data_IF_708553005704
#
_entry.id   IF_708553005704
#
_cell.length_a   1.000
_cell.length_b   1.000
_cell.length_c   1.000
_cell.angle_alpha   90.00
_cell.angle_beta   90.00
_cell.angle_gamma   90.00
#
_symmetry.space_group_name_H-M   'P 1'
#
loop_
_entity.id
_entity.type
_entity.pdbx_description
1 polymer ?
#
# COMPACT_ATOMS: atom_id res chain seq x y z
N UNK A 1 -17.76 -18.82 -33.38
CA UNK A 1 -17.04 -19.54 -33.12
C UNK A 1 -15.29 -18.93 -32.03
N UNK A 2 -14.77 -19.45 -31.31
CA UNK A 2 -14.79 -18.92 -29.89
C UNK A 2 -13.21 -17.85 -30.37
N UNK A 3 -13.47 -16.83 -29.69
CA UNK A 3 -11.77 -16.19 -29.24
C UNK A 3 -11.17 -16.78 -28.63
N UNK A 4 -9.94 -17.45 -28.61
CA UNK A 4 -9.06 -18.08 -27.86
C UNK A 4 -8.64 -16.75 -26.63
N UNK A 5 -8.65 -17.38 -25.85
CA UNK A 5 -8.56 -16.42 -24.34
C UNK A 5 -6.91 -16.40 -24.26
N UNK A 6 -6.18 -15.96 -24.22
CA UNK A 6 -4.87 -15.86 -24.32
C UNK A 6 -4.44 -16.07 -23.14
N UNK A 7 -4.26 -17.35 -22.88
CA UNK A 7 -3.70 -17.98 -21.69
C UNK A 7 -1.96 -17.52 -21.73
N UNK A 8 -1.78 -16.07 -21.54
CA UNK A 8 -0.54 -15.67 -21.54
C UNK A 8 -0.31 -16.22 -20.02
N UNK A 9 0.71 -17.78 -20.03
CA UNK A 9 1.03 -17.62 -18.63
C UNK A 9 2.14 -17.26 -18.73
N UNK A 10 2.25 -15.75 -18.01
CA UNK A 10 3.60 -14.86 -17.76
C UNK A 10 4.48 -15.65 -16.95
N UNK A 11 5.32 -16.44 -17.00
CA UNK A 11 6.32 -17.02 -16.10
C UNK A 11 7.87 -16.41 -16.34
N UNK A 12 7.81 -15.38 -15.37
CA UNK A 12 8.45 -14.44 -15.48
C UNK A 12 9.88 -14.79 -14.34
N UNK A 13 10.77 -14.64 -14.66
CA UNK A 13 12.03 -15.32 -13.98
C UNK A 13 13.00 -13.97 -13.31
N UNK A 14 12.62 -13.95 -11.86
CA UNK A 14 12.94 -12.19 -11.20
C UNK A 14 14.57 -12.79 -10.85
N UNK A 15 15.37 -11.88 -10.81
CA UNK A 15 17.09 -12.12 -9.99
C UNK A 15 16.78 -10.93 -9.41
N UNK A 16 16.71 -11.69 -8.23
CA UNK A 16 17.01 -10.60 -6.77
C UNK A 16 18.01 -10.00 -6.50
N UNK A 17 18.28 -8.51 -7.13
CA UNK A 17 19.90 -8.03 -6.44
C UNK A 17 19.63 -6.87 -5.46
N UNK A 18 20.42 -7.26 -4.59
CA UNK A 18 20.48 -6.23 -3.34
C UNK A 18 21.64 -4.65 -3.33
N UNK A 19 21.00 -3.73 -3.53
CA UNK A 19 21.78 -2.55 -3.74
C UNK A 19 23.61 -2.19 -2.67
N UNK A 20 22.55 -2.91 -1.68
CA UNK A 20 23.72 -3.20 -0.47
C UNK A 20 23.75 -4.61 0.37
N UNK A 21 25.60 -4.62 0.55
CA UNK A 21 25.82 -5.68 0.51
C UNK A 21 25.52 -6.78 1.88
N UNK A 22 25.00 -6.20 2.71
CA UNK A 22 24.89 -6.62 4.04
C UNK A 22 23.15 -6.97 4.43
N UNK A 23 22.61 -7.13 3.15
CA UNK A 23 20.94 -7.43 3.55
C UNK A 23 21.01 -8.32 3.01
N UNK A 24 19.74 -9.61 3.42
CA UNK A 24 19.24 -10.66 2.83
C UNK A 24 18.50 -10.23 2.01
N UNK A 25 18.12 -11.34 0.83
CA UNK A 25 17.16 -11.80 0.19
C UNK A 25 16.04 -12.53 -0.04
N UNK A 26 14.62 -12.10 -0.12
CA UNK A 26 13.86 -13.50 -0.40
C UNK A 26 13.27 -13.47 -1.31
N UNK A 27 12.52 -14.80 -1.13
CA UNK A 27 11.38 -14.91 -2.21
C UNK A 27 9.86 -14.52 -1.96
N UNK A 28 9.15 -14.02 -2.34
CA UNK A 28 7.54 -14.44 -1.71
C UNK A 28 6.35 -14.53 -3.20
N UNK A 29 5.82 -15.40 -2.64
CA UNK A 29 4.62 -15.55 -3.22
C UNK A 29 3.00 -15.24 -2.29
N UNK A 30 1.87 -14.71 -3.26
CA UNK A 30 0.87 -14.43 -2.73
C UNK A 30 -0.17 -14.71 -3.62
N UNK A 31 -1.39 -14.71 -3.46
CA UNK A 31 -2.24 -15.34 -3.19
C UNK A 31 -3.70 -15.74 -3.11
N UNK A 32 -4.86 -15.60 -3.27
CA UNK A 32 -6.36 -15.78 -3.31
C UNK A 32 -6.68 -16.84 -3.38
N UNK A 33 -7.67 -17.52 -2.51
CA UNK A 33 -8.59 -19.01 -2.67
C UNK A 33 -9.56 -18.66 -2.74
N UNK A 34 -10.32 -18.42 -3.99
CA UNK A 34 -11.86 -18.37 -3.83
C UNK A 34 -12.47 -19.45 -4.55
N UNK A 35 -12.96 -19.93 -3.16
CA UNK A 35 -13.99 -21.10 -3.03
C UNK A 35 -13.53 -22.45 -3.39
N UNK A 36 -11.77 -22.58 -3.32
CA UNK A 36 -11.59 -23.54 -3.54
C UNK A 36 -10.31 -23.17 -5.15
N UNK A 37 -10.30 -22.06 -5.40
CA UNK A 37 -9.50 -21.94 -6.39
C UNK A 37 -8.94 -20.87 -6.41
N UNK A 38 -7.24 -21.06 -6.44
CA UNK A 38 -6.10 -20.67 -6.10
C UNK A 38 -5.61 -19.91 -6.80
N UNK A 39 -6.02 -18.68 -6.57
CA UNK A 39 -5.71 -17.09 -8.07
C UNK A 39 -4.15 -16.76 -7.36
N UNK A 40 -3.33 -16.80 -8.17
CA UNK A 40 -1.74 -16.25 -7.41
C UNK A 40 -1.89 -14.93 -7.97
N UNK A 41 -1.77 -13.61 -7.33
CA UNK A 41 -2.22 -12.28 -7.27
C UNK A 41 -0.23 -11.86 -7.76
N UNK A 42 0.36 -12.39 -7.03
CA UNK A 42 2.52 -11.61 -7.26
C UNK A 42 3.14 -12.98 -6.77
N UNK A 43 4.52 -12.95 -7.45
CA UNK A 43 5.53 -13.70 -6.95
C UNK A 43 6.66 -12.41 -7.11
N UNK A 44 7.55 -12.42 -6.47
CA UNK A 44 8.58 -11.93 -6.52
C UNK A 44 9.57 -11.79 -5.54
N UNK A 45 10.77 -11.25 -5.94
CA UNK A 45 11.62 -10.45 -5.05
C UNK A 45 10.92 -10.17 -3.54
N UNK A 46 11.62 -10.20 -2.29
CA UNK A 46 11.42 -9.79 -1.02
C UNK A 46 12.65 -9.14 -0.28
N UNK A 47 12.89 -7.84 0.15
CA UNK A 47 13.49 -7.18 0.84
C UNK A 47 13.80 -8.35 2.35
N UNK A 48 15.27 -7.75 3.17
CA UNK A 48 15.48 -8.12 4.47
C UNK A 48 14.40 -8.35 5.25
N UNK A 49 13.39 -9.45 5.42
CA UNK A 49 12.73 -9.71 6.73
C UNK A 49 12.65 -10.97 7.62
N UNK A 50 13.32 -10.57 8.79
CA UNK A 50 13.51 -11.86 9.93
C UNK A 50 11.73 -12.88 9.49
N UNK A 51 11.29 -12.66 9.19
CA UNK A 51 10.31 -13.64 9.53
C UNK A 51 10.37 -14.79 8.04
N UNK A 52 10.99 -14.57 7.36
CA UNK A 52 11.65 -14.79 6.09
C UNK A 52 13.38 -15.98 6.20
N UNK A 53 13.75 -15.59 7.38
CA UNK A 53 15.34 -16.43 7.48
C UNK A 53 15.05 -18.08 7.85
N UNK A 54 16.33 -18.49 6.84
CA UNK A 54 16.01 -19.75 7.35
C UNK A 54 14.78 -20.65 6.91
N UNK A 55 14.20 -20.11 6.11
CA UNK A 55 12.76 -20.76 5.25
C UNK A 55 13.26 -21.18 3.92
N UNK A 56 13.42 -22.69 3.82
CA UNK A 56 13.74 -22.95 2.23
C UNK A 56 12.23 -23.17 1.95
N UNK A 57 11.16 -23.20 2.34
CA UNK A 57 9.91 -23.78 1.65
C UNK A 57 8.88 -21.94 1.94
N UNK A 58 7.83 -21.78 1.01
CA UNK A 58 7.31 -20.86 0.94
C UNK A 58 6.00 -21.29 1.35
N UNK A 59 5.68 -21.30 3.13
CA UNK A 59 4.31 -21.61 3.26
C UNK A 59 3.47 -20.67 4.04
N UNK A 60 1.96 -20.53 4.23
CA UNK A 60 1.20 -19.31 4.73
C UNK A 60 0.63 -20.58 6.31
N UNK A 61 1.19 -19.50 7.25
CA UNK A 61 0.53 -20.54 8.49
C UNK A 61 -0.28 -19.74 9.33
N UNK A 62 -0.78 -19.04 9.24
CA UNK A 62 -1.55 -17.94 9.53
C UNK A 62 -3.23 -18.94 9.47
N UNK A 63 -3.91 -18.79 10.26
CA UNK A 63 -5.37 -19.13 10.20
C UNK A 63 -6.26 -18.49 9.46
N UNK A 64 -6.83 -18.53 8.19
CA UNK A 64 -7.70 -18.40 7.72
C UNK A 64 -7.31 -17.05 6.88
N UNK A 65 -6.53 -16.47 6.41
CA UNK A 65 -6.05 -15.46 5.60
C UNK A 65 -7.12 -15.09 4.32
N UNK A 66 -7.39 -13.99 4.33
CA UNK A 66 -8.04 -13.26 3.34
C UNK A 66 -7.56 -12.94 1.99
N UNK A 67 -5.71 -12.66 2.31
CA UNK A 67 -5.05 -13.03 1.16
C UNK A 67 -3.63 -13.54 1.96
N UNK A 68 -3.27 -15.16 1.24
CA UNK A 68 -2.19 -15.80 1.41
C UNK A 68 -0.77 -15.14 1.27
N UNK A 69 0.04 -15.05 1.87
CA UNK A 69 1.53 -14.83 1.73
C UNK A 69 2.57 -15.63 2.60
N UNK A 70 3.70 -15.83 1.62
CA UNK A 70 4.84 -16.22 1.77
C UNK A 70 5.84 -15.68 1.50
N UNK A 71 6.97 -16.26 2.71
CA UNK A 71 8.35 -15.60 1.84
C UNK A 71 9.10 -17.10 2.72
N UNK A 72 10.52 -16.84 1.31
CA UNK A 72 11.16 -17.85 1.33
C UNK A 72 12.83 -17.55 1.08
N UNK A 73 14.14 -18.40 1.44
CA UNK A 73 15.14 -18.20 1.25
C UNK A 73 15.67 -19.08 0.06
N UNK A 74 16.56 -18.67 -0.91
CA UNK A 74 16.82 -19.63 -2.24
C UNK A 74 16.18 -19.41 -3.00
N UNK A 75 16.98 -19.39 -4.43
CA UNK A 75 16.58 -19.49 -5.71
C UNK A 75 15.01 -20.14 -6.36
N UNK A 76 14.57 -19.56 -6.34
CA UNK A 76 13.14 -19.67 -7.06
C UNK A 76 12.36 -20.59 -6.01
N UNK A 77 12.63 -20.76 -4.72
CA UNK A 77 11.91 -21.15 -3.51
C UNK A 77 10.50 -21.12 -3.39
N UNK A 78 9.87 -19.37 -4.05
CA UNK A 78 8.70 -19.27 -4.47
C UNK A 78 7.81 -20.15 -5.55
N UNK A 79 8.55 -20.96 -6.28
CA UNK A 79 7.91 -21.43 -7.76
C UNK A 79 6.85 -22.65 -6.85
N UNK A 80 6.35 -23.08 -5.63
CA UNK A 80 5.93 -24.05 -4.98
C UNK A 80 5.30 -23.10 -3.74
N UNK A 81 4.03 -23.05 -3.63
CA UNK A 81 3.96 -22.16 -2.44
C UNK A 81 2.38 -23.07 -1.54
N UNK A 82 2.73 -23.22 -0.31
CA UNK A 82 1.30 -23.91 0.12
C UNK A 82 0.61 -23.22 1.44
N UNK A 83 -0.39 -24.05 1.83
CA UNK A 83 -1.24 -23.71 3.13
C UNK A 83 -1.14 -24.54 3.97
N UNK A 84 -0.24 -24.44 5.32
CA UNK A 84 -0.62 -25.68 6.58
C UNK A 84 -0.60 -24.44 7.48
N UNK A 85 -1.94 -24.14 8.06
CA UNK A 85 -2.34 -23.62 9.57
C UNK A 85 -1.59 -24.41 10.69
N UNK A 86 -0.22 -23.70 11.13
CA UNK A 86 -0.22 -24.19 12.60
C UNK A 86 -1.08 -24.35 13.97
N UNK A 87 -1.41 -26.00 13.83
CA UNK A 87 -2.25 -26.61 15.00
C UNK A 87 -1.70 -26.58 16.40
N UNK A 88 -0.85 -25.66 16.14
CA UNK A 88 -0.09 -25.56 17.40
C UNK A 88 0.32 -23.64 18.34
N UNK A 89 -0.29 -23.23 17.52
CA UNK A 89 -0.89 -21.71 17.87
C UNK A 89 -1.74 -21.63 18.59
N UNK A 90 -1.59 -22.26 19.89
CA UNK A 90 -2.46 -20.68 20.93
C UNK A 90 -3.13 -19.77 20.40
N UNK A 91 -4.36 -19.41 20.62
CA UNK A 91 -4.74 -18.04 20.06
C UNK A 91 -4.13 -17.39 20.83
N UNK A 92 -3.03 -16.87 19.74
CA UNK A 92 -2.97 -15.78 19.85
C UNK A 92 -4.09 -14.81 19.80
N UNK A 93 -4.88 -13.79 20.49
CA UNK A 93 -5.48 -12.92 20.35
C UNK A 93 -5.39 -12.07 19.13
N UNK A 94 -6.37 -12.70 18.41
CA UNK A 94 -6.47 -11.45 17.04
C UNK A 94 -6.38 -10.46 18.13
N UNK A 95 -5.33 -9.80 18.64
CA UNK A 95 -5.20 -8.15 18.12
C UNK A 95 -5.48 -8.12 16.79
N UNK A 96 -6.89 -7.79 16.74
CA UNK A 96 -7.26 -6.51 15.68
C UNK A 96 -6.30 -5.49 16.09
N UNK A 97 -5.12 -5.62 15.42
CA UNK A 97 -4.30 -4.75 14.67
C UNK A 97 -5.44 -4.85 13.95
N UNK A 98 -6.89 -2.96 14.29
CA UNK A 98 -7.45 -2.81 13.10
C UNK A 98 -6.43 -2.65 11.85
N UNK A 99 -6.89 -3.65 11.33
CA UNK A 99 -6.58 -3.54 9.38
C UNK A 99 -6.85 -1.94 9.49
N UNK A 100 -5.63 -1.70 9.21
CA UNK A 100 -5.31 -0.16 8.98
C UNK A 100 -6.77 0.21 7.58
N UNK A 101 -7.87 0.55 7.82
CA UNK A 101 -9.03 0.75 7.36
C UNK A 101 -8.29 1.92 6.17
N UNK A 102 -8.17 1.29 5.27
CA UNK A 102 -8.15 2.34 3.83
C UNK A 102 -8.20 3.80 4.36
N UNK A 103 -7.33 4.84 4.75
CA UNK A 103 -7.14 6.08 5.48
C UNK A 103 -8.34 6.60 5.24
N UNK A 104 -9.36 7.06 5.99
CA UNK A 104 -11.04 6.77 5.53
C UNK A 104 -10.67 8.12 4.26
N UNK A 105 -11.30 7.45 3.39
CA UNK A 105 -11.39 8.44 1.60
C UNK A 105 -12.06 9.85 2.20
N UNK A 106 -12.70 9.67 3.29
CA UNK A 106 -13.58 11.05 4.13
C UNK A 106 -12.15 11.67 5.21
N UNK A 107 -11.31 11.56 5.43
CA UNK A 107 -9.78 12.56 6.24
C UNK A 107 -9.42 12.55 4.87
N UNK A 108 -9.10 11.66 3.97
CA UNK A 108 -8.20 12.30 3.05
C UNK A 108 -8.60 13.60 2.24
N UNK A 109 -10.45 13.58 1.85
CA UNK A 109 -10.95 14.49 1.61
C UNK A 109 -11.03 16.06 2.69
N UNK A 110 -11.32 15.06 3.49
CA UNK A 110 -11.48 16.64 4.15
C UNK A 110 -9.78 17.59 4.45
N UNK A 111 -8.62 16.58 4.25
CA UNK A 111 -7.45 17.42 4.55
C UNK A 111 -7.00 18.04 2.60
N UNK A 112 -8.02 17.53 1.83
CA UNK A 112 -7.42 17.84 0.27
C UNK A 112 -8.29 19.19 0.22
N UNK A 113 -9.98 19.21 0.37
CA UNK A 113 -10.62 20.19 0.28
C UNK A 113 -10.52 21.32 1.35
N UNK A 114 -9.76 21.07 2.78
CA UNK A 114 -10.11 22.55 3.40
C UNK A 114 -8.77 23.79 3.05
N UNK A 115 -7.82 22.93 2.64
CA UNK A 115 -6.49 23.67 2.15
C UNK A 115 -7.13 24.67 0.28
N UNK A 116 -7.78 23.75 -0.25
CA UNK A 116 -8.26 23.85 -1.61
C UNK A 116 -9.24 25.17 -1.19
N UNK A 117 -10.47 25.74 -0.42
CA UNK A 117 -11.31 26.40 0.04
C UNK A 117 -10.66 27.36 0.60
N UNK A 118 -9.62 27.53 1.45
CA UNK A 118 -9.12 28.57 2.34
C UNK A 118 -8.15 29.19 1.10
N UNK A 119 -7.67 28.85 -0.06
CA UNK A 119 -6.62 29.08 -0.98
C UNK A 119 -7.82 30.02 -1.77
N UNK A 120 -8.83 29.42 -2.19
CA UNK A 120 -10.09 29.75 -2.80
C UNK A 120 -10.46 31.49 -2.66
N UNK A 121 -10.49 31.04 -0.97
CA UNK A 121 -11.40 31.90 -0.21
C UNK A 121 -10.10 33.45 -0.39
N UNK A 122 -8.92 33.18 0.37
CA UNK A 122 -7.82 33.81 0.02
C UNK A 122 -7.87 34.72 -1.42
N UNK A 123 -7.87 34.17 -2.77
CA UNK A 123 -7.79 34.59 -4.60
C UNK A 123 -8.77 35.77 -4.59
N UNK A 124 -10.29 35.05 -3.83
CA UNK A 124 -11.43 35.70 -3.84
C UNK A 124 -11.84 37.20 -3.16
N UNK A 125 -10.81 36.94 -2.33
CA UNK A 125 -10.68 38.31 -0.99
C UNK A 125 -9.09 38.90 -1.90
N UNK A 126 -8.30 38.51 -2.52
CA UNK A 126 -7.06 39.41 -2.94
C UNK A 126 -8.23 40.15 -4.23
N UNK A 127 -8.41 39.23 -5.30
CA UNK A 127 -9.45 39.69 -6.27
C UNK A 127 -10.30 41.02 -6.00
N UNK A 128 -11.27 40.45 -5.00
CA UNK A 128 -11.95 41.28 -4.13
C UNK A 128 -11.79 42.47 -3.91
N UNK A 129 -10.88 42.58 -3.06
CA UNK A 129 -9.70 44.19 -2.84
C UNK A 129 -9.41 44.71 -3.97
N UNK A 130 -8.52 44.16 -4.93
CA UNK A 130 -7.77 44.70 -6.16
C UNK A 130 -9.32 44.94 -7.10
N UNK A 131 -10.09 44.99 -6.95
CA UNK A 131 -11.49 45.11 -8.05
C UNK A 131 -11.91 46.29 -7.41
N UNK A 132 -11.83 45.99 -5.90
CA UNK A 132 -12.69 47.51 -5.13
C UNK A 132 -11.54 48.65 -4.67
N UNK A 133 -10.62 48.49 -4.88
CA UNK A 133 -9.19 49.29 -5.11
C UNK A 133 -9.59 50.63 -5.49
N UNK A 134 -10.45 50.73 -6.75
CA UNK A 134 -11.00 51.41 -7.35
C UNK A 134 -12.31 52.92 -7.05
N UNK A 135 -12.72 52.48 -5.21
CA UNK A 135 -13.41 53.53 -4.63
C UNK A 135 -13.72 53.20 -3.33
N UNK A 136 -13.15 54.42 -2.26
CA UNK A 136 -12.48 55.45 -1.99
C UNK A 136 -12.41 55.69 -0.51
N UNK A 137 -10.87 56.15 -0.38
CA UNK A 137 -11.30 57.03 1.07
C UNK A 137 -9.59 56.63 1.29
N UNK A 138 -8.42 57.12 1.33
CA UNK A 138 -9.00 58.62 2.08
C UNK A 138 -8.86 58.77 4.02
N UNK A 139 -8.42 58.57 4.58
CA UNK A 139 -8.00 58.68 5.98
C UNK A 139 -8.04 57.97 6.70
N UNK A 140 -6.52 57.40 7.25
CA UNK A 140 -6.26 57.32 8.55
C UNK A 140 -4.35 56.99 8.64
N UNK A 141 -3.62 58.04 9.36
CA UNK A 141 -2.26 58.06 8.82
C UNK A 141 -1.40 58.94 8.92
N UNK A 142 -1.48 60.09 9.68
CA UNK A 142 -0.37 61.27 9.25
C UNK A 142 -0.05 61.29 10.56
N UNK A 143 0.54 61.56 11.60
CA UNK A 143 0.58 61.48 13.14
C UNK A 143 0.79 63.35 13.38
N UNK A 144 0.00 63.26 14.24
CA UNK A 144 0.41 64.82 15.02
C UNK A 144 1.36 65.42 15.20
N UNK A 145 1.74 66.64 15.19
CA UNK A 145 2.88 67.58 15.41
C UNK A 145 1.70 68.83 15.39
#
# INVERSE_FOLDING_TARGET
MGSATKLALSVFLISCSSGEKDKRLHCFATWKNVSGVVQVVKQGCWLDDVNCYDRTECVEMKDVPEVFFCCCEGSLCNHKFSYSPDTNQTPVPSTNKPVTARPPVLTTLMYSLVPIMAISAIVLLSFWMYRHQNWPTHLSWYPHR
#
